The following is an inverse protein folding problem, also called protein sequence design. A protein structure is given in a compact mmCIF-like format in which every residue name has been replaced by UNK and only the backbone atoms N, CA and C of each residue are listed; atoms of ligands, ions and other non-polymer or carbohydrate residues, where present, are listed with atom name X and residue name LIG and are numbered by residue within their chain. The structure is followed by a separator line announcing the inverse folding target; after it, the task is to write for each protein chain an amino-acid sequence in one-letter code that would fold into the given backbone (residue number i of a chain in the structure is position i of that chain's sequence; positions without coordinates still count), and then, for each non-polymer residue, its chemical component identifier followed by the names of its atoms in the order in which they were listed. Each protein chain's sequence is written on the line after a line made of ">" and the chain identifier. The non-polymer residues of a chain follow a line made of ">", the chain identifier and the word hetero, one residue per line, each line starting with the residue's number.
data_IF_962267285652
#
_entry.id   IF_962267285652
#
_cell.length_a   1.000
_cell.length_b   1.000
_cell.length_c   1.000
_cell.angle_alpha   90.00
_cell.angle_beta   90.00
_cell.angle_gamma   90.00
#
_symmetry.space_group_name_H-M   'P 1'
#
loop_
_entity.id
_entity.type
_entity.pdbx_description
1 polymer ?
#
# COMPACT_ATOMS: atom_id res chain seq x y z
N UNK A 1 -31.70 -12.96 8.38
CA UNK A 1 -30.38 -12.59 8.63
C UNK A 1 -28.99 -13.70 8.62
N UNK A 2 -28.96 -14.40 8.51
CA UNK A 2 -27.47 -15.81 8.76
C UNK A 2 -27.14 -15.73 7.28
N UNK A 3 -27.78 -15.45 5.79
CA UNK A 3 -27.51 -15.84 4.84
C UNK A 3 -26.18 -14.90 4.08
N UNK A 4 -26.07 -13.37 4.31
CA UNK A 4 -25.69 -12.31 4.35
C UNK A 4 -24.35 -12.40 4.55
N UNK A 5 -23.89 -13.10 6.48
CA UNK A 5 -22.44 -13.53 6.85
C UNK A 5 -22.50 -14.32 6.51
N UNK A 6 -22.86 -15.48 5.53
CA UNK A 6 -22.48 -16.25 5.01
C UNK A 6 -21.46 -16.37 3.32
N UNK A 7 -22.22 -15.89 2.89
CA UNK A 7 -21.57 -14.74 1.22
C UNK A 7 -20.36 -13.97 1.77
N UNK A 8 -20.25 -13.00 2.40
CA UNK A 8 -19.23 -12.08 2.89
C UNK A 8 -18.05 -13.32 3.39
N UNK A 9 -18.17 -14.13 4.56
CA UNK A 9 -17.14 -15.36 4.74
C UNK A 9 -16.86 -16.41 3.70
N UNK A 10 -17.41 -16.49 2.68
CA UNK A 10 -17.21 -17.36 1.57
C UNK A 10 -16.07 -16.81 0.26
N UNK A 11 -16.49 -15.13 0.03
CA UNK A 11 -15.98 -14.55 -0.28
C UNK A 11 -14.76 -14.13 0.30
N UNK A 12 -14.22 -13.95 1.29
CA UNK A 12 -12.71 -13.79 1.82
C UNK A 12 -12.12 -15.11 2.24
N UNK A 13 -12.65 -16.22 2.32
CA UNK A 13 -12.25 -17.45 2.02
C UNK A 13 -11.13 -17.74 0.53
N UNK A 14 -12.72 -17.27 -0.27
CA UNK A 14 -11.90 -17.71 -1.74
C UNK A 14 -10.72 -16.11 -2.25
N UNK A 15 -10.92 -15.24 -1.35
CA UNK A 15 -9.57 -14.16 -1.77
C UNK A 15 -8.68 -14.61 -1.22
N UNK A 16 -8.70 -15.35 0.26
CA UNK A 16 -7.09 -15.91 1.15
C UNK A 16 -7.25 -16.86 0.17
N UNK A 17 -7.71 -17.78 -0.33
CA UNK A 17 -7.34 -19.03 -1.49
C UNK A 17 -6.43 -18.71 -2.44
N UNK A 18 -7.26 -17.58 -3.36
CA UNK A 18 -6.44 -16.90 -4.26
C UNK A 18 -5.26 -16.11 -4.08
N UNK A 19 -4.86 -15.27 -3.01
CA UNK A 19 -3.57 -14.83 -2.28
C UNK A 19 -2.44 -16.23 -2.01
N UNK A 20 -3.16 -17.02 -1.40
CA UNK A 20 -1.66 -18.18 -1.52
C UNK A 20 -1.46 -18.71 -2.38
N UNK A 21 0.29 -19.05 -2.50
CA UNK A 21 0.54 -19.76 -3.36
C UNK A 21 -0.01 -20.85 -3.81
N UNK A 22 0.15 -21.05 -4.92
CA UNK A 22 -0.75 -22.19 -5.76
C UNK A 22 -0.47 -23.41 -4.99
N UNK A 23 -1.76 -24.70 -5.60
CA UNK A 23 -1.54 -25.70 -4.40
C UNK A 23 -0.63 -26.29 -4.07
N UNK A 24 0.31 -26.29 -5.66
CA UNK A 24 1.70 -27.36 -6.12
C UNK A 24 2.54 -26.56 -5.05
N UNK A 25 2.66 -25.45 -4.51
CA UNK A 25 3.47 -24.82 -3.44
C UNK A 25 3.18 -25.21 -2.12
N UNK A 26 2.24 -26.41 -1.68
CA UNK A 26 1.83 -26.72 -0.62
C UNK A 26 2.48 -28.05 0.27
N UNK A 27 2.85 -28.50 0.93
CA UNK A 27 2.48 -29.72 1.65
C UNK A 27 2.10 -29.95 2.91
N UNK A 28 1.79 -30.74 3.31
CA UNK A 28 1.08 -31.48 4.87
C UNK A 28 2.12 -31.85 5.62
N UNK A 29 1.96 -30.68 6.57
CA UNK A 29 2.75 -30.96 7.87
C UNK A 29 2.51 -31.84 9.02
N UNK A 30 3.34 -32.47 9.39
CA UNK A 30 3.39 -32.93 10.90
C UNK A 30 2.46 -32.59 11.95
N UNK A 31 1.76 -31.55 12.29
CA UNK A 31 0.47 -30.89 12.24
C UNK A 31 -0.43 -31.22 11.99
N UNK A 32 -0.84 -31.89 10.99
CA UNK A 32 -2.13 -31.87 10.13
C UNK A 32 -2.59 -30.83 9.40
N UNK A 33 -1.73 -29.52 9.30
CA UNK A 33 -1.87 -28.43 8.47
C UNK A 33 -1.25 -28.22 7.43
N UNK A 34 -1.71 -27.73 6.36
CA UNK A 34 -0.75 -27.29 4.83
C UNK A 34 0.02 -26.35 5.31
N UNK A 35 1.95 -26.48 5.00
CA UNK A 35 2.58 -25.26 5.07
C UNK A 35 2.90 -25.10 3.31
N UNK A 36 3.51 -23.74 3.78
CA UNK A 36 4.13 -23.36 2.75
C UNK A 36 5.29 -24.17 1.64
N UNK A 37 6.00 -24.51 0.83
CA UNK A 37 6.78 -24.81 0.44
C UNK A 37 8.32 -23.85 0.49
N UNK A 38 7.75 -22.80 0.17
CA UNK A 38 9.05 -21.76 0.24
C UNK A 38 9.35 -21.18 1.47
N UNK A 39 8.49 -21.15 2.46
CA UNK A 39 9.09 -20.36 3.74
C UNK A 39 8.88 -21.56 4.98
N UNK A 40 8.12 -22.30 4.50
CA UNK A 40 7.50 -23.35 5.53
C UNK A 40 6.71 -23.12 6.54
N UNK A 41 5.96 -21.71 6.58
CA UNK A 41 5.46 -21.44 7.66
C UNK A 41 3.76 -21.85 7.51
N UNK A 42 2.91 -22.64 8.29
CA UNK A 42 1.78 -23.25 7.88
C UNK A 42 0.61 -21.53 7.47
N UNK A 43 -0.20 -21.86 6.19
CA UNK A 43 -0.94 -21.50 5.64
C UNK A 43 -2.21 -21.59 6.06
N UNK A 44 -2.48 -22.79 6.97
CA UNK A 44 -3.76 -22.77 7.63
C UNK A 44 -3.60 -22.98 9.16
N UNK A 45 -4.53 -22.73 10.12
CA UNK A 45 -4.63 -22.66 11.45
C UNK A 45 -6.27 -23.35 11.77
N UNK A 46 -6.14 -23.61 13.16
CA UNK A 46 -6.98 -23.76 13.84
C UNK A 46 -8.16 -22.85 14.24
N UNK A 47 -9.51 -23.11 13.66
CA UNK A 47 -10.66 -21.73 13.87
C UNK A 47 -10.73 -21.57 15.14
N UNK A 48 -10.13 -20.28 15.27
CA UNK A 48 -11.59 -19.93 17.11
C UNK A 48 -12.55 -20.66 17.42
N UNK A 49 -12.93 -20.50 18.69
CA UNK A 49 -14.38 -21.49 18.86
C UNK A 49 -15.31 -20.06 18.64
N UNK A 50 -15.86 -19.36 18.85
CA UNK A 50 -16.23 -18.32 18.11
C UNK A 50 -16.52 -17.99 16.93
N UNK A 51 -15.75 -19.09 16.31
CA UNK A 51 -15.83 -18.63 14.51
C UNK A 51 -16.15 -19.99 13.80
N UNK A 52 -16.53 -21.10 14.65
CA UNK A 52 -16.79 -22.32 14.43
C UNK A 52 -17.93 -22.16 13.77
N UNK A 53 -19.32 -21.70 13.67
CA UNK A 53 -20.02 -21.61 12.62
C UNK A 53 -20.13 -20.77 11.31
N UNK A 54 -18.73 -20.01 11.36
CA UNK A 54 -18.22 -20.09 9.91
C UNK A 54 -17.23 -20.78 9.50
N UNK A 55 -16.49 -21.35 10.05
CA UNK A 55 -15.57 -22.68 9.77
C UNK A 55 -16.03 -23.63 10.30
N UNK A 56 -16.70 -24.43 9.77
CA UNK A 56 -17.19 -25.90 9.78
C UNK A 56 -16.38 -27.24 9.95
N UNK A 57 -15.54 -26.93 9.14
CA UNK A 57 -14.32 -28.15 8.91
C UNK A 57 -13.25 -27.81 10.55
N UNK A 58 -13.50 -26.77 10.96
CA UNK A 58 -12.71 -26.32 12.11
C UNK A 58 -11.05 -25.40 11.90
N UNK A 59 -10.73 -25.25 10.54
CA UNK A 59 -9.81 -24.99 10.09
C UNK A 59 -10.10 -23.41 9.07
N UNK A 60 -8.84 -22.65 9.39
CA UNK A 60 -8.71 -21.60 8.38
C UNK A 60 -7.96 -21.14 7.91
N UNK A 61 -7.58 -20.93 6.49
CA UNK A 61 -6.57 -20.12 6.22
C UNK A 61 -5.79 -19.65 6.53
N UNK A 62 -4.50 -19.14 6.69
CA UNK A 62 -4.14 -17.87 6.98
C UNK A 62 -2.86 -17.29 5.59
N UNK A 63 -2.34 -16.49 5.56
CA UNK A 63 -1.31 -15.83 4.78
C UNK A 63 0.50 -16.31 5.28
N UNK A 64 1.09 -17.19 4.45
CA UNK A 64 2.25 -17.08 5.46
C UNK A 64 3.02 -15.94 4.96
N UNK A 65 4.15 -16.36 5.52
CA UNK A 65 5.57 -14.50 5.36
C UNK A 65 5.84 -14.29 4.34
N UNK A 66 5.41 -15.42 3.31
CA UNK A 66 5.64 -15.32 1.62
C UNK A 66 4.93 -13.64 0.89
N UNK A 67 3.50 -14.32 1.28
CA UNK A 67 2.20 -13.99 0.85
C UNK A 67 2.19 -12.47 1.77
N UNK A 68 2.19 -12.11 3.08
CA UNK A 68 2.37 -10.88 3.40
C UNK A 68 3.23 -10.28 2.96
N UNK A 69 5.02 -10.76 2.63
CA UNK A 69 5.61 -9.53 2.03
C UNK A 69 4.95 -9.49 1.09
N UNK A 70 4.49 -10.12 -0.12
CA UNK A 70 3.95 -9.83 -1.31
C UNK A 70 2.99 -8.72 -1.13
N UNK A 71 2.12 -9.19 -0.41
CA UNK A 71 1.19 -8.08 0.13
C UNK A 71 1.16 -6.82 0.28
N UNK A 72 2.62 -7.08 0.84
CA UNK A 72 3.56 -4.96 1.36
C UNK A 72 3.93 -4.92 0.66
N UNK A 73 4.50 -5.16 -0.32
CA UNK A 73 5.72 -4.94 -1.60
C UNK A 73 3.79 -4.26 -2.62
N UNK A 74 3.02 -5.14 -2.69
CA UNK A 74 1.79 -4.63 -3.80
C UNK A 74 1.45 -3.12 -3.16
N UNK A 75 0.84 -3.39 -1.86
CA UNK A 75 0.24 -1.82 -0.91
C UNK A 75 1.35 -0.83 -1.65
N UNK A 76 2.39 -1.01 -0.75
CA UNK A 76 3.53 0.22 -0.69
C UNK A 76 3.72 0.59 -2.40
N UNK A 77 3.99 -0.02 -3.64
CA UNK A 77 3.68 0.08 -4.65
C UNK A 77 2.38 0.86 -5.27
N UNK A 78 1.36 0.16 -4.98
CA UNK A 78 -0.06 1.37 -5.32
C UNK A 78 0.07 1.90 -4.57
N UNK A 79 0.23 2.64 -3.12
CA UNK A 79 0.58 3.73 -2.58
C UNK A 79 1.36 4.81 -3.35
N UNK A 80 2.82 3.98 -3.66
CA UNK A 80 3.53 5.10 -4.76
C UNK A 80 3.24 6.02 -5.78
N UNK A 81 2.45 4.96 -6.34
CA UNK A 81 1.90 5.17 -7.88
C UNK A 81 0.18 6.08 -7.67
N UNK A 82 -0.21 5.74 -6.41
CA UNK A 82 -1.24 6.82 -6.27
C UNK A 82 -0.68 8.33 -5.77
N UNK A 83 0.11 8.35 -5.47
CA UNK A 83 0.93 9.47 -4.81
C UNK A 83 1.64 10.22 -6.35
N UNK A 84 2.08 9.28 -7.54
CA UNK A 84 2.30 9.96 -8.42
C UNK A 84 1.40 10.30 -9.21
N UNK A 85 0.26 9.92 -9.24
CA UNK A 85 -0.64 10.17 -10.08
C UNK A 85 -1.48 11.53 -9.89
N UNK A 86 -1.82 11.27 -8.43
CA UNK A 86 -1.75 12.62 -7.48
C UNK A 86 -1.18 13.74 -7.80
N UNK A 87 0.64 13.86 -7.72
CA UNK A 87 1.15 14.60 -7.97
C UNK A 87 1.02 15.01 -9.81
N UNK A 88 0.58 14.28 -10.45
CA UNK A 88 0.99 14.24 -11.87
C UNK A 88 -1.01 15.76 -12.54
N UNK A 89 -1.64 15.30 -11.54
CA UNK A 89 -3.00 15.63 -11.43
C UNK A 89 -3.01 17.58 -11.10
N UNK A 90 -2.19 16.92 -9.64
CA UNK A 90 -2.12 18.79 -9.16
C UNK A 90 -0.80 19.60 -10.17
N UNK A 91 -0.49 19.06 -10.83
CA UNK A 91 0.74 19.65 -11.57
C UNK A 91 -0.42 20.06 -12.75
N UNK A 92 -0.91 19.09 -13.68
CA UNK A 92 -1.94 19.83 -14.54
C UNK A 92 -2.76 20.55 -14.26
N UNK A 93 -3.17 20.50 -12.95
CA UNK A 93 -4.29 22.20 -12.56
C UNK A 93 -3.59 23.40 -11.90
N UNK A 94 -2.20 23.39 -11.53
CA UNK A 94 -2.04 24.30 -10.54
C UNK A 94 -0.90 24.80 -11.74
N UNK A 95 -0.22 23.98 -12.99
CA UNK A 95 0.48 24.98 -14.11
C UNK A 95 0.00 24.77 -15.47
N UNK A 96 -0.51 26.02 -15.67
CA UNK A 96 -1.14 26.35 -17.25
C UNK A 96 -0.48 26.11 -18.07
N UNK A 97 0.87 26.21 -18.04
CA UNK A 97 1.88 26.18 -19.19
C UNK A 97 2.66 25.06 -18.97
N UNK A 98 2.77 24.29 -19.37
CA UNK A 98 3.62 22.88 -19.37
C UNK A 98 5.61 23.50 -18.98
N UNK A 99 5.73 24.33 -19.84
CA UNK A 99 6.93 25.01 -19.84
C UNK A 99 7.44 25.41 -18.21
N UNK A 100 6.42 25.34 -17.49
CA UNK A 100 6.68 25.65 -16.15
C UNK A 100 7.39 24.58 -15.10
N UNK A 101 6.91 23.46 -15.39
CA UNK A 101 7.34 22.02 -14.91
C UNK A 101 8.55 21.92 -15.00
N UNK A 102 9.11 22.68 -15.90
CA UNK A 102 10.48 22.21 -16.15
C UNK A 102 11.88 23.25 -15.20
N UNK A 103 10.78 24.13 -15.31
CA UNK A 103 12.08 25.08 -14.87
C UNK A 103 12.47 25.10 -13.38
N UNK A 104 13.39 24.71 -13.03
CA UNK A 104 14.06 23.88 -12.03
C UNK A 104 15.18 25.47 -11.53
N UNK A 105 15.94 25.30 -9.86
CA UNK A 105 16.51 26.15 -9.44
C UNK A 105 18.09 26.02 -10.46
N UNK A 106 18.20 25.47 -10.60
CA UNK A 106 19.40 25.39 -11.25
C UNK A 106 19.27 25.97 -13.12
N UNK A 107 18.52 26.35 -13.76
CA UNK A 107 17.91 26.88 -14.77
C UNK A 107 17.72 28.15 -14.75
N UNK A 108 17.23 28.59 -12.95
CA UNK A 108 17.45 30.41 -12.69
C UNK A 108 18.74 31.27 -13.34
N UNK A 109 18.25 32.10 -13.96
CA UNK A 109 19.11 33.27 -14.56
C UNK A 109 19.57 34.04 -13.79
N UNK A 110 19.41 34.10 -12.03
CA UNK A 110 19.71 34.79 -10.92
C UNK A 110 19.46 36.29 -11.07
N UNK A 111 18.18 36.42 -12.17
CA UNK A 111 17.66 37.76 -11.96
C UNK A 111 17.32 38.51 -10.64
N UNK A 112 16.83 37.56 -9.65
CA UNK A 112 16.51 38.15 -8.13
C UNK A 112 17.04 36.70 -7.38
N UNK A 113 18.22 37.46 -6.88
CA UNK A 113 19.17 36.71 -5.59
C UNK A 113 18.62 35.94 -4.31
N UNK A 114 17.80 37.48 -4.03
CA UNK A 114 16.60 37.54 -2.64
C UNK A 114 16.08 36.25 -2.87
N UNK A 115 15.19 36.75 -4.46
CA UNK A 115 13.34 35.75 -3.89
C UNK A 115 14.10 34.22 -4.20
N UNK A 116 15.31 33.59 -5.07
CA UNK A 116 15.87 32.91 -5.27
C UNK A 116 16.21 32.16 -3.40
N UNK A 117 17.22 32.87 -3.04
CA UNK A 117 17.12 32.41 -1.12
C UNK A 117 15.88 32.32 -0.41
N UNK A 118 15.20 32.93 -0.57
CA UNK A 118 13.78 32.56 0.12
C UNK A 118 12.79 31.43 -1.19
N UNK A 119 13.04 31.18 -2.11
CA UNK A 119 12.31 30.13 -2.47
C UNK A 119 13.18 28.48 -1.89
N UNK A 120 14.25 28.56 -1.53
CA UNK A 120 14.92 27.16 -1.51
C UNK A 120 15.34 27.36 0.01
N UNK A 121 15.06 28.13 0.71
CA UNK A 121 14.61 28.22 2.70
C UNK A 121 13.31 27.61 2.19
N UNK A 122 11.92 28.08 2.19
CA UNK A 122 10.82 27.67 1.81
C UNK A 122 10.67 26.39 1.31
N UNK A 123 11.45 26.01 0.48
CA UNK A 123 11.88 24.71 0.11
C UNK A 123 12.30 23.17 1.26
N UNK A 124 13.05 23.89 1.95
CA UNK A 124 13.94 23.02 2.75
C UNK A 124 13.42 23.03 3.97
N UNK A 125 12.59 24.27 4.39
CA UNK A 125 11.51 24.24 5.07
C UNK A 125 10.29 23.55 5.68
N UNK A 126 9.78 23.23 3.76
CA UNK A 126 8.33 22.96 3.63
C UNK A 126 7.66 22.17 4.77
N UNK A 127 8.02 21.02 5.13
CA UNK A 127 7.25 20.31 6.12
C UNK A 127 6.92 20.72 7.58
N UNK A 128 7.61 21.87 7.95
CA UNK A 128 7.50 22.70 8.80
C UNK A 128 6.48 23.72 8.77
N UNK A 129 6.51 24.62 7.36
CA UNK A 129 5.91 25.52 7.26
C UNK A 129 4.27 24.79 6.39
N UNK A 130 4.04 23.86 5.87
CA UNK A 130 2.97 23.52 5.42
C UNK A 130 2.10 22.72 7.16
N UNK A 131 2.76 22.18 8.44
CA UNK A 131 2.25 22.05 9.50
C UNK A 131 1.66 23.62 9.76
N UNK A 132 2.61 24.56 10.06
CA UNK A 132 1.65 25.59 10.32
C UNK A 132 1.15 26.44 9.50
N UNK A 133 0.36 26.35 8.53
CA UNK A 133 -0.55 26.75 7.56
C UNK A 133 0.15 27.83 6.83
N UNK A 134 1.68 28.14 7.20
CA UNK A 134 2.18 29.35 6.51
C UNK A 134 2.50 28.86 4.68
N UNK A 135 1.78 29.90 3.77
CA UNK A 135 2.22 30.03 2.46
C UNK A 135 3.09 30.75 2.13
N UNK A 136 4.19 30.85 0.64
CA UNK A 136 4.75 31.44 -0.11
C UNK A 136 4.32 32.42 -0.77
N UNK A 137 4.53 33.79 -0.99
CA UNK A 137 3.73 34.73 -2.14
C UNK A 137 4.99 35.98 -2.32
N UNK A 138 5.19 35.54 -4.00
CA UNK A 138 5.90 36.56 -4.18
C UNK A 138 5.43 37.71 -5.15
#
# INVERSE_FOLDING_TARGET
>A
MSDLFSGFAQELSEKARNANPEPEKQYMGEDGFLHCSICHEPVQMKAPEECRNIFPSGIMDKHCRCVRERIARDEAERKRRKAEERIAELQRICFTDPAYMRHTFEQDKGYSPAARKVAEWYVDTYHERRANNEGLMF
#
